data_IF_405855359248
#
_entry.id   IF_405855359248
#
_cell.length_a   1.000
_cell.length_b   1.000
_cell.length_c   1.000
_cell.angle_alpha   90.00
_cell.angle_beta   90.00
_cell.angle_gamma   90.00
#
_symmetry.space_group_name_H-M   'P 1'
#
loop_
_entity.id
_entity.type
_entity.pdbx_description
1 polymer ?
#
# COMPACT_ATOMS: atom_id res chain seq x y z
N UNK A 1 -0.82 6.70 -2.36
CA UNK A 1 -1.99 6.47 -1.94
C UNK A 1 -2.33 8.12 -1.21
N UNK A 2 -1.41 8.46 -0.25
CA UNK A 2 -2.07 10.12 0.13
C UNK A 2 -2.61 11.07 -0.79
N UNK A 3 -1.50 11.33 -1.90
CA UNK A 3 -1.44 11.91 -3.34
C UNK A 3 -2.43 11.69 -3.89
N UNK A 4 -2.73 10.31 -4.13
CA UNK A 4 -4.24 9.93 -5.23
C UNK A 4 -5.78 10.78 -4.29
N UNK A 5 -5.55 10.59 -2.62
CA UNK A 5 -6.54 10.81 -1.90
C UNK A 5 -6.46 12.01 -1.54
N UNK A 6 -5.62 12.76 -2.28
CA UNK A 6 -5.27 14.58 -1.58
C UNK A 6 -5.63 14.62 -0.45
N UNK A 7 -4.80 13.53 0.73
CA UNK A 7 -4.42 13.63 2.08
C UNK A 7 -3.42 14.81 2.01
N UNK A 8 -3.92 15.35 3.02
CA UNK A 8 -1.80 16.11 3.46
C UNK A 8 -1.31 16.12 4.40
N UNK A 9 -0.40 16.60 4.99
CA UNK A 9 0.95 16.50 5.89
C UNK A 9 0.28 16.11 7.64
N UNK A 10 -1.10 16.89 7.75
CA UNK A 10 -1.68 16.34 9.07
C UNK A 10 -2.54 15.23 9.13
N UNK A 11 -3.23 14.60 7.98
CA UNK A 11 -3.84 13.06 7.75
C UNK A 11 -2.26 12.55 8.01
N UNK A 12 -1.00 12.61 7.50
CA UNK A 12 -0.02 11.13 7.35
C UNK A 12 0.51 11.60 8.74
N UNK A 13 0.39 12.66 9.91
CA UNK A 13 0.52 12.47 11.14
C UNK A 13 0.30 11.78 11.99
N UNK A 14 -1.20 12.34 11.90
CA UNK A 14 -2.52 11.11 12.19
C UNK A 14 -2.69 9.79 12.04
N UNK A 15 -2.09 9.22 11.00
CA UNK A 15 -2.24 8.35 10.44
C UNK A 15 -1.14 7.76 9.69
N UNK A 16 0.39 7.42 10.47
CA UNK A 16 1.17 7.50 9.99
C UNK A 16 1.60 5.90 8.92
N UNK A 17 2.48 5.79 8.15
CA UNK A 17 2.62 4.45 7.71
C UNK A 17 2.60 3.37 8.65
N UNK A 18 2.29 2.39 8.09
CA UNK A 18 2.04 0.81 9.29
C UNK A 18 2.51 0.19 8.12
N UNK A 19 3.46 -1.45 8.81
CA UNK A 19 2.92 -2.65 7.98
C UNK A 19 2.22 -3.35 7.89
N UNK A 20 1.71 -3.60 6.54
CA UNK A 20 0.56 -4.59 6.51
C UNK A 20 0.83 -6.16 6.23
N UNK A 21 0.23 -7.10 6.89
CA UNK A 21 0.73 -8.60 6.52
C UNK A 21 -0.22 -9.08 5.46
N UNK A 22 -1.20 -8.23 5.09
CA UNK A 22 -1.77 -8.21 3.85
C UNK A 22 -1.12 -7.95 2.83
N UNK A 23 -0.61 -8.86 2.01
CA UNK A 23 0.56 -8.58 0.44
C UNK A 23 -0.03 -9.69 0.00
N UNK A 24 -0.72 -9.51 -1.05
CA UNK A 24 -1.17 -10.05 -2.98
C UNK A 24 0.12 -9.58 -3.64
N UNK A 25 0.56 -10.89 -4.14
CA UNK A 25 1.45 -10.88 -5.70
C UNK A 25 0.36 -10.70 -6.60
N UNK A 26 0.11 -9.63 -7.50
CA UNK A 26 -0.88 -9.60 -8.56
C UNK A 26 0.24 -9.84 -10.00
N UNK A 27 -0.63 -10.03 -11.18
CA UNK A 27 0.16 -10.46 -12.32
C UNK A 27 1.19 -9.31 -12.93
N UNK A 28 0.70 -8.34 -12.70
CA UNK A 28 1.83 -6.90 -13.00
C UNK A 28 2.38 -6.21 -11.90
N UNK A 29 2.09 -6.22 -10.78
CA UNK A 29 2.12 -5.32 -9.34
C UNK A 29 1.81 -6.27 -7.82
N UNK A 30 2.60 -5.56 -6.70
CA UNK A 30 2.65 -5.83 -5.33
C UNK A 30 1.48 -5.00 -4.97
N UNK A 31 0.09 -5.89 -4.73
CA UNK A 31 -0.70 -5.11 -3.65
C UNK A 31 -0.54 -4.97 -1.50
N UNK A 32 -0.67 -4.39 -1.49
CA UNK A 32 -0.55 -3.87 -0.08
C UNK A 32 -2.19 -3.73 0.17
N UNK A 33 -2.53 -4.74 1.14
CA UNK A 33 -4.11 -3.71 1.74
C UNK A 33 -4.17 -3.40 3.27
N UNK A 34 -4.78 -2.56 3.30
CA UNK A 34 -5.02 -2.20 5.22
C UNK A 34 -6.08 -2.06 5.48
N UNK A 35 -5.97 -3.02 6.90
CA UNK A 35 -7.51 -3.18 7.22
C UNK A 35 -7.92 -1.80 7.67
N UNK A 36 -9.19 -1.58 7.97
CA UNK A 36 -10.04 -0.18 8.25
C UNK A 36 -9.10 0.28 9.68
N UNK A 37 -8.94 1.42 9.72
CA UNK A 37 -8.22 1.97 11.09
C UNK A 37 -6.66 1.87 10.95
N UNK A 38 -6.37 1.30 10.06
CA UNK A 38 -4.94 1.05 9.98
C UNK A 38 -3.88 2.52 9.45
N UNK A 39 -4.46 3.14 8.20
CA UNK A 39 -3.52 4.22 7.68
C UNK A 39 -4.33 5.24 7.50
N UNK A 40 -6.00 5.37 7.67
CA UNK A 40 -6.98 6.02 7.36
C UNK A 40 -8.30 5.60 8.54
N UNK A 41 -9.11 6.58 8.30
CA UNK A 41 -10.61 6.14 9.42
C UNK A 41 -11.16 5.14 8.20
N UNK A 42 -12.32 4.74 8.79
CA UNK A 42 -12.93 3.56 8.69
C UNK A 42 -13.77 4.51 7.16
N UNK A 43 -14.57 5.68 7.00
CA UNK A 43 -14.58 6.04 5.89
C UNK A 43 -13.60 5.60 4.65
N UNK A 44 -12.96 5.64 4.93
CA UNK A 44 -12.25 5.43 3.38
C UNK A 44 -12.12 4.12 3.36
N UNK A 45 -12.89 2.94 4.12
CA UNK A 45 -12.52 1.58 3.52
C UNK A 45 -11.43 0.80 3.77
N UNK A 46 -10.87 0.11 3.14
CA UNK A 46 -10.01 -0.49 2.89
C UNK A 46 -8.73 0.33 2.27
N UNK A 47 -7.73 0.51 2.64
CA UNK A 47 -7.18 1.25 2.12
C UNK A 47 -5.90 0.39 1.44
N UNK A 48 -5.74 0.63 -0.15
CA UNK A 48 -5.06 -0.21 -1.03
C UNK A 48 -4.07 0.20 -1.67
N UNK A 49 -2.77 -0.21 -1.80
CA UNK A 49 -1.43 0.31 -2.16
C UNK A 49 -0.79 -0.38 -2.90
N UNK A 50 -0.44 0.05 -4.36
CA UNK A 50 -0.15 -0.60 -5.29
C UNK A 50 1.49 -0.28 -6.05
N UNK A 51 1.79 -1.21 -5.73
CA UNK A 51 3.83 -1.42 -6.54
C UNK A 51 3.70 -1.73 -7.50
N UNK A 52 4.02 -1.24 -8.57
CA UNK A 52 4.67 -1.89 -9.69
C UNK A 52 5.87 -2.58 -9.61
N UNK A 53 6.30 -3.83 -10.22
CA UNK A 53 7.21 -4.75 -9.88
C UNK A 53 8.39 -3.87 -10.45
N UNK A 54 8.62 -2.92 -11.46
CA UNK A 54 9.53 -2.21 -12.03
C UNK A 54 10.07 -1.66 -10.97
N UNK A 55 9.63 -0.99 -9.57
CA UNK A 55 9.93 -0.55 -8.35
C UNK A 55 10.58 -1.46 -7.35
N UNK A 56 10.25 -2.88 -7.39
CA UNK A 56 10.33 -3.82 -7.13
C UNK A 56 11.43 -4.90 -7.48
N UNK A 57 12.34 -4.49 -8.33
CA UNK A 57 13.08 -5.01 -9.39
C UNK A 57 14.51 -5.05 -8.19
N UNK A 58 15.05 -5.98 -8.04
CA UNK A 58 16.33 -6.23 -7.11
C UNK A 58 15.86 -6.37 -6.05
N UNK A 59 14.86 -6.22 -5.33
CA UNK A 59 14.09 -5.97 -3.91
C UNK A 59 13.58 -7.72 -3.96
N UNK A 60 12.59 -7.79 -4.70
CA UNK A 60 11.78 -8.96 -4.43
C UNK A 60 12.87 -10.06 -5.53
N UNK A 61 13.07 -11.49 -5.21
CA UNK A 61 13.02 -12.26 -5.64
C UNK A 61 12.88 -12.23 -6.91
N UNK A 62 13.63 -13.00 -8.39
CA UNK A 62 13.17 -12.63 -9.34
C UNK A 62 11.88 -14.33 -9.70
N UNK A 63 11.82 -15.24 -8.29
CA UNK A 63 11.16 -16.25 -8.60
C UNK A 63 9.66 -15.92 -8.56
N UNK A 64 9.48 -14.79 -8.00
CA UNK A 64 8.05 -13.84 -7.33
C UNK A 64 7.54 -12.87 -8.89
N UNK A 65 8.35 -12.65 -9.57
CA UNK A 65 8.27 -11.95 -10.69
C UNK A 65 7.77 -12.57 -12.30
N UNK A 66 6.83 -12.95 -12.70
CA UNK A 66 6.13 -13.48 -13.41
C UNK A 66 6.91 -13.38 -14.78
#
# INVERSE_FOLDING_TARGET
>A
WLLANQHDAEFSQRWPFQRTANVALLRDKLLLKYDVYSIAPYSSGHPELEIPYSELSGILKPAYLP
#
